data_IF_759014417699
#
_entry.id   IF_759014417699
#
_cell.length_a   1.000
_cell.length_b   1.000
_cell.length_c   1.000
_cell.angle_alpha   90.00
_cell.angle_beta   90.00
_cell.angle_gamma   90.00
#
_symmetry.space_group_name_H-M   'P 1'
#
loop_
_entity.id
_entity.type
_entity.pdbx_description
1 polymer ?
#
# COMPACT_ATOMS: atom_id res chain seq x y z
N UNK A 1 9.55 16.82 18.83
CA UNK A 1 7.91 16.83 18.29
C UNK A 1 6.99 15.81 18.19
N UNK A 2 5.82 15.71 18.83
CA UNK A 2 5.15 15.06 18.89
C UNK A 2 4.11 14.93 17.87
N UNK A 3 4.32 13.23 17.45
CA UNK A 3 3.56 13.29 16.52
C UNK A 3 2.26 13.62 16.74
N UNK A 4 1.42 13.94 15.68
CA UNK A 4 -0.08 14.28 15.61
C UNK A 4 -1.01 12.83 15.92
N UNK A 5 -2.13 13.43 15.55
CA UNK A 5 -3.21 12.28 15.62
C UNK A 5 -3.54 11.46 14.17
N UNK A 6 -3.50 12.39 13.56
CA UNK A 6 -3.48 11.45 11.95
C UNK A 6 -2.68 10.94 11.15
N UNK A 7 -2.80 10.00 10.41
CA UNK A 7 -1.99 8.73 10.02
C UNK A 7 -1.81 8.95 8.19
N UNK A 8 -0.53 9.77 8.24
CA UNK A 8 0.03 9.28 7.05
C UNK A 8 0.50 7.95 6.42
N UNK A 9 0.17 7.29 5.12
CA UNK A 9 0.67 6.34 4.62
C UNK A 9 1.36 6.66 3.26
N UNK A 10 2.20 6.15 3.01
CA UNK A 10 3.02 6.29 1.29
C UNK A 10 3.22 4.47 1.06
N UNK A 11 3.15 4.88 -0.42
CA UNK A 11 3.10 3.56 -1.26
C UNK A 11 3.92 3.54 -1.71
N UNK A 12 4.40 3.29 -2.20
CA UNK A 12 5.74 1.99 -1.73
C UNK A 12 6.23 2.95 -0.56
N UNK A 13 6.75 2.63 0.59
CA UNK A 13 8.01 3.23 1.57
C UNK A 13 9.20 2.57 1.28
N UNK A 14 9.43 1.54 0.59
CA UNK A 14 11.25 1.66 -0.34
C UNK A 14 10.47 1.01 -1.83
N UNK A 15 11.47 1.22 -3.12
CA UNK A 15 11.61 0.96 -4.40
C UNK A 15 12.92 0.90 -4.81
N UNK A 16 12.89 -0.03 -5.05
CA UNK A 16 13.92 -0.85 -6.19
C UNK A 16 14.15 -0.36 -7.60
N UNK A 17 14.71 0.15 -8.53
CA UNK A 17 14.99 0.54 -9.68
C UNK A 17 16.23 0.09 -10.38
N UNK A 18 15.95 -0.28 -11.90
CA UNK A 18 16.90 -1.09 -12.77
C UNK A 18 18.00 -0.46 -12.78
N UNK A 19 17.69 0.77 -13.07
CA UNK A 19 18.32 2.13 -13.04
C UNK A 19 18.00 2.93 -13.14
N UNK A 20 19.45 4.04 -12.91
CA UNK A 20 18.83 6.04 -12.85
C UNK A 20 18.07 5.79 -13.88
N UNK A 21 16.91 7.19 -13.65
CA UNK A 21 15.99 7.82 -14.87
C UNK A 21 14.45 7.48 -14.57
N UNK A 22 14.28 6.35 -13.98
CA UNK A 22 13.30 5.31 -13.00
C UNK A 22 12.04 6.19 -13.08
N UNK A 23 11.20 6.20 -13.26
CA UNK A 23 9.79 6.89 -12.46
C UNK A 23 9.40 5.59 -11.38
N UNK A 24 8.73 6.42 -10.43
CA UNK A 24 8.08 5.68 -9.47
C UNK A 24 7.03 6.68 -8.81
N UNK A 25 5.34 5.83 -9.00
CA UNK A 25 4.74 6.88 -8.33
C UNK A 25 4.49 6.16 -6.98
N UNK A 26 4.23 7.22 -6.04
CA UNK A 26 3.83 7.39 -4.71
C UNK A 26 2.19 7.57 -4.50
N UNK A 27 1.91 6.65 -4.22
CA UNK A 27 0.50 7.26 -3.23
C UNK A 27 0.58 7.35 -1.66
N UNK A 28 -0.42 8.73 -1.78
CA UNK A 28 -0.19 9.66 -0.57
C UNK A 28 -1.18 9.27 0.03
N UNK A 29 -1.71 8.61 1.26
CA UNK A 29 -3.12 8.94 2.09
C UNK A 29 -2.98 9.42 3.33
N UNK A 30 -3.77 10.37 3.87
CA UNK A 30 -3.85 10.83 4.91
C UNK A 30 -5.06 10.58 5.61
N UNK A 31 -5.22 9.54 6.25
CA UNK A 31 -6.49 9.43 7.24
C UNK A 31 -6.59 10.45 8.77
N UNK A 32 -7.44 11.05 8.37
CA UNK A 32 -7.95 12.06 9.53
C UNK A 32 -8.78 11.70 10.70
N UNK A 33 -8.23 11.78 12.06
CA UNK A 33 -8.64 11.00 13.11
C UNK A 33 -10.23 12.14 13.30
N UNK A 34 -10.57 13.18 12.20
CA UNK A 34 -11.52 13.98 12.64
C UNK A 34 -12.43 14.35 11.03
N UNK A 35 -13.61 14.48 10.71
CA UNK A 35 -14.24 14.67 9.56
C UNK A 35 -13.65 16.00 9.12
N UNK A 36 -13.57 15.90 7.99
CA UNK A 36 -13.08 17.15 6.66
C UNK A 36 -14.75 18.15 6.49
N UNK A 37 -14.77 18.82 5.97
CA UNK A 37 -14.17 20.12 6.41
C UNK A 37 -13.39 20.55 7.99
N UNK A 38 -12.52 20.29 8.05
CA UNK A 38 -12.23 21.19 9.78
C UNK A 38 -12.11 22.54 9.59
N UNK A 39 -12.29 23.39 10.71
CA UNK A 39 -11.58 24.58 11.28
C UNK A 39 -10.32 24.87 10.54
N UNK A 40 -9.37 24.44 10.48
CA UNK A 40 -7.39 24.28 10.16
C UNK A 40 -7.69 23.83 9.12
N UNK A 41 -8.41 24.17 7.81
CA UNK A 41 -8.41 24.06 6.16
C UNK A 41 -7.08 24.16 5.68
N UNK A 42 -5.86 24.79 6.11
CA UNK A 42 -4.86 25.31 5.21
C UNK A 42 -3.47 24.23 5.76
N UNK A 43 -4.13 22.93 6.14
CA UNK A 43 -3.02 21.54 5.84
C UNK A 43 -2.63 21.38 4.54
N UNK A 44 -1.67 20.44 4.63
CA UNK A 44 -1.24 20.41 2.80
C UNK A 44 0.11 19.01 3.40
N UNK A 45 0.22 18.41 2.27
CA UNK A 45 0.50 17.38 1.75
C UNK A 45 1.94 18.01 0.92
N UNK A 46 2.98 17.90 1.22
CA UNK A 46 4.27 17.90 0.41
C UNK A 46 5.41 16.88 0.46
N UNK A 47 6.40 16.86 -0.61
CA UNK A 47 7.57 16.51 -0.48
C UNK A 47 8.89 17.23 -0.06
N UNK A 48 9.58 16.80 0.54
CA UNK A 48 11.07 17.29 1.52
C UNK A 48 12.31 16.51 0.84
N UNK A 49 13.40 17.28 1.61
CA UNK A 49 14.62 16.63 1.46
C UNK A 49 14.47 15.37 0.58
N UNK A 50 14.65 15.37 -0.93
CA UNK A 50 15.05 15.02 -1.79
C UNK A 50 16.60 14.65 -2.21
N UNK A 51 16.89 13.30 -2.00
CA UNK A 51 18.31 13.02 -1.83
C UNK A 51 18.08 11.67 -3.48
N UNK A 52 19.24 12.69 -4.74
CA UNK A 52 18.80 11.24 -5.85
C UNK A 52 17.84 11.10 -6.38
N UNK A 53 16.81 12.04 -6.09
CA UNK A 53 14.99 11.67 -6.73
C UNK A 53 14.74 13.36 -6.89
N UNK A 54 14.13 13.39 -7.45
CA UNK A 54 13.00 14.24 -8.51
C UNK A 54 11.82 14.04 -8.50
N UNK A 55 11.14 15.06 -8.16
CA UNK A 55 9.57 14.90 -7.92
C UNK A 55 9.42 15.75 -9.30
N UNK A 56 8.53 14.36 -10.49
CA UNK A 56 8.01 15.42 -11.77
C UNK A 56 6.92 15.66 -12.08
N UNK A 57 6.13 14.81 -11.34
CA UNK A 57 4.33 15.36 -11.33
C UNK A 57 3.80 14.82 -10.20
N UNK A 58 2.91 15.37 -9.80
CA UNK A 58 1.77 15.11 -8.42
C UNK A 58 0.63 15.59 -8.76
N UNK A 59 -0.29 14.98 -8.26
CA UNK A 59 -2.16 15.19 -8.31
C UNK A 59 -2.34 16.61 -7.30
N UNK A 60 -3.64 17.04 -7.26
CA UNK A 60 -4.00 17.50 -6.24
C UNK A 60 -4.93 16.72 -5.47
N UNK A 61 -4.37 17.02 -4.45
CA UNK A 61 -4.91 16.57 -3.45
C UNK A 61 -6.55 16.51 -3.68
N UNK A 62 -7.26 15.29 -3.14
CA UNK A 62 -8.54 14.77 -3.45
C UNK A 62 -9.34 14.09 -1.48
N UNK A 63 -10.07 14.49 -1.19
CA UNK A 63 -10.77 13.93 -0.47
C UNK A 63 -11.44 12.63 -0.74
N UNK A 64 -11.27 11.82 -0.63
CA UNK A 64 -12.26 10.48 -1.10
C UNK A 64 -13.20 10.64 0.12
N UNK A 65 -13.24 10.71 0.89
CA UNK A 65 -14.21 10.90 1.80
C UNK A 65 -14.01 11.71 2.88
N UNK A 66 -15.06 12.02 4.19
CA UNK A 66 -14.85 13.27 5.26
C UNK A 66 -13.34 12.84 6.29
N UNK A 67 -12.96 11.37 6.24
CA UNK A 67 -11.81 11.28 7.04
C UNK A 67 -10.78 10.72 5.76
N UNK A 68 -10.66 11.27 4.53
CA UNK A 68 -9.72 10.54 3.84
C UNK A 68 -9.17 11.70 3.12
N UNK A 69 -8.10 11.90 2.76
CA UNK A 69 -7.06 12.42 1.97
C UNK A 69 -6.15 11.30 1.21
N UNK A 70 -6.28 11.49 -0.31
CA UNK A 70 -5.55 10.76 -1.16
C UNK A 70 -4.78 12.00 -2.11
N UNK A 71 -3.27 12.25 -2.10
CA UNK A 71 -3.04 12.66 -3.45
C UNK A 71 -1.33 11.65 -4.09
N UNK A 72 -0.84 11.96 -5.52
CA UNK A 72 -0.06 11.25 -6.24
C UNK A 72 1.40 12.05 -6.25
N UNK A 73 2.43 11.43 -5.73
CA UNK A 73 3.99 12.02 -6.76
C UNK A 73 4.13 11.12 -7.73
N UNK A 74 4.56 11.87 -8.65
CA UNK A 74 5.75 10.60 -9.88
C UNK A 74 6.90 11.09 -9.47
N UNK A 75 7.78 10.40 -9.22
CA UNK A 75 9.26 10.57 -8.56
C UNK A 75 10.04 9.88 -9.78
N UNK A 76 11.22 10.88 -10.57
CA UNK A 76 11.93 10.29 -11.05
C UNK A 76 13.25 9.92 -10.04
N UNK A 77 13.87 8.82 -10.04
CA UNK A 77 15.29 8.15 -9.71
C UNK A 77 16.05 8.47 -9.96
N UNK A 78 17.39 8.58 -9.83
CA UNK A 78 18.62 9.16 -10.08
C UNK A 78 19.61 8.35 -9.17
N UNK A 79 19.47 7.64 -8.36
CA UNK A 79 20.29 7.02 -7.51
C UNK A 79 19.65 6.39 -6.04
N UNK A 80 21.05 5.76 -5.34
CA UNK A 80 20.33 5.51 -4.13
C UNK A 80 19.63 6.37 -3.50
N UNK A 81 18.44 6.97 -2.96
CA UNK A 81 18.07 7.99 -2.47
C UNK A 81 16.69 7.21 -1.75
N UNK A 82 16.76 9.02 -0.87
CA UNK A 82 14.90 9.14 -0.50
C UNK A 82 14.65 10.47 -0.33
N UNK A 83 13.24 10.42 -0.30
CA UNK A 83 12.19 11.30 -0.18
C UNK A 83 11.33 11.73 1.07
N UNK A 84 11.43 12.69 1.48
CA UNK A 84 10.22 12.70 2.83
C UNK A 84 9.27 13.10 1.92
N UNK A 85 7.72 12.51 2.18
CA UNK A 85 6.38 12.84 1.96
C UNK A 85 6.01 13.65 3.64
N UNK A 86 5.38 14.43 3.23
CA UNK A 86 5.11 15.31 4.81
C UNK A 86 3.59 15.84 4.98
N UNK A 87 3.04 15.38 5.76
CA UNK A 87 1.75 16.24 6.11
C UNK A 87 1.82 17.15 6.95
N UNK A 88 1.22 18.23 6.76
CA UNK A 88 1.03 19.48 7.94
C UNK A 88 -0.06 19.67 8.12
N UNK A 89 -0.03 19.68 9.25
CA UNK A 89 -1.17 20.35 10.17
C UNK A 89 -1.39 21.64 9.80
N UNK A 90 -3.22 22.15 9.63
CA UNK A 90 -3.48 23.32 9.46
C UNK A 90 -2.91 24.46 10.57
N UNK A 91 -2.88 25.62 10.33
CA UNK A 91 -2.49 26.53 11.29
C UNK A 91 -3.14 26.37 12.45
N UNK A 92 -2.33 26.55 13.52
CA UNK A 92 -3.18 26.55 14.98
C UNK A 92 -3.74 24.96 15.30
N UNK A 93 -3.65 24.01 14.71
CA UNK A 93 -4.39 22.84 14.68
C UNK A 93 -3.63 22.38 16.15
N UNK A 94 -4.29 21.86 16.78
CA UNK A 94 -3.92 21.25 18.41
C UNK A 94 -3.36 19.79 18.24
N UNK A 95 -4.19 19.26 17.34
CA UNK A 95 -3.50 17.86 17.38
C UNK A 95 -2.46 17.50 16.80
N UNK A 96 -1.66 18.38 16.03
CA UNK A 96 -0.56 18.37 15.89
C UNK A 96 0.51 19.24 14.85
N UNK A 97 1.55 18.89 14.09
CA UNK A 97 2.03 20.17 13.65
C UNK A 97 2.65 19.12 12.08
N UNK A 98 3.21 17.94 12.33
CA UNK A 98 3.22 17.28 10.56
C UNK A 98 3.34 15.88 11.27
N UNK A 99 2.87 14.95 10.04
CA UNK A 99 3.03 13.98 9.53
C UNK A 99 4.30 13.23 8.78
N UNK A 100 5.29 12.09 8.83
CA UNK A 100 6.62 12.82 8.21
C UNK A 100 6.62 10.82 7.74
N UNK A 101 6.67 10.32 6.45
CA UNK A 101 7.27 9.31 6.00
C UNK A 101 8.34 9.44 4.94
N UNK A 102 9.87 8.68 5.67
CA UNK A 102 10.60 8.88 4.53
C UNK A 102 10.89 7.37 3.31
N UNK A 103 10.45 7.31 2.19
CA UNK A 103 10.66 7.18 1.31
C UNK A 103 12.02 6.25 0.64
N UNK A 104 12.63 5.36 0.40
CA UNK A 104 13.72 4.85 0.11
C UNK A 104 14.05 3.75 -1.26
N UNK A 105 14.60 4.89 -1.75
CA UNK A 105 15.05 4.17 -3.72
C UNK A 105 16.29 3.80 -3.46
N UNK A 106 16.32 2.52 -4.45
CA UNK A 106 17.56 1.61 -4.37
C UNK A 106 17.78 1.11 -6.05
N UNK A 107 19.11 1.37 -6.62
CA UNK A 107 19.31 0.99 -7.97
C UNK A 107 19.80 -0.29 -7.72
N UNK A 108 19.49 -1.34 -8.53
CA UNK A 108 19.54 -2.18 -8.72
C UNK A 108 18.80 -3.43 -8.42
N UNK A 109 18.83 -4.82 -8.95
CA UNK A 109 17.94 -5.69 -8.16
C UNK A 109 18.68 -5.90 -6.60
N UNK A 110 17.31 -6.05 -6.12
CA UNK A 110 17.80 -6.83 -4.26
C UNK A 110 18.65 -8.15 -4.47
N UNK A 111 19.75 -7.78 -3.66
CA UNK A 111 20.65 -8.84 -3.65
C UNK A 111 19.83 -9.96 -2.64
N UNK A 112 19.40 -10.80 -2.54
CA UNK A 112 18.59 -11.76 -1.93
C UNK A 112 17.19 -11.78 -2.89
N UNK A 113 16.94 -12.59 -3.91
CA UNK A 113 15.96 -13.21 -4.55
C UNK A 113 14.57 -12.30 -4.62
N UNK A 114 14.46 -11.57 -5.85
CA UNK A 114 13.52 -10.49 -6.48
C UNK A 114 12.87 -10.98 -7.92
N UNK A 115 11.94 -11.87 -7.90
CA UNK A 115 11.81 -12.35 -9.21
C UNK A 115 10.87 -11.26 -10.14
N UNK A 116 11.35 -10.66 -10.94
CA UNK A 116 10.80 -9.32 -12.04
C UNK A 116 9.12 -9.50 -11.77
N UNK A 117 9.02 -8.14 -11.98
CA UNK A 117 8.24 -7.16 -12.20
C UNK A 117 7.59 -7.08 -13.51
N UNK A 118 7.04 -7.79 -14.51
CA UNK A 118 6.57 -7.15 -15.43
C UNK A 118 5.32 -6.14 -15.48
N UNK A 119 5.43 -5.07 -16.04
CA UNK A 119 4.45 -4.23 -16.42
C UNK A 119 3.58 -4.18 -16.51
N UNK A 120 2.34 -3.89 -16.00
CA UNK A 120 1.31 -4.12 -16.81
C UNK A 120 0.40 -3.62 -17.64
N UNK A 121 -0.01 -4.03 -18.73
CA UNK A 121 -0.48 -3.34 -20.25
C UNK A 121 -1.72 -2.38 -19.99
N UNK A 122 -1.54 -1.05 -20.89
CA UNK A 122 -2.44 0.00 -20.43
C UNK A 122 -4.09 -0.01 -20.57
N UNK A 123 -4.17 -1.41 -20.61
CA UNK A 123 -6.06 -1.34 -20.86
C UNK A 123 -7.04 -1.94 -19.74
N UNK A 124 -6.50 -2.28 -18.42
CA UNK A 124 -7.76 -2.46 -17.19
C UNK A 124 -7.75 -1.24 -16.20
N UNK A 125 -8.02 -0.32 -16.82
CA UNK A 125 -8.56 0.74 -15.88
C UNK A 125 -10.03 0.57 -15.38
N UNK A 126 -10.36 -0.13 -14.08
CA UNK A 126 -11.99 -0.35 -13.46
C UNK A 126 -11.59 -0.32 -12.20
N UNK A 127 -11.69 0.88 -12.00
CA UNK A 127 -11.89 1.02 -10.25
C UNK A 127 -11.49 0.12 -8.80
N UNK A 128 -10.89 -0.64 -8.34
CA UNK A 128 -10.16 -1.13 -7.05
C UNK A 128 -8.83 -0.76 -7.28
N UNK A 129 -8.13 -0.14 -6.39
CA UNK A 129 -6.79 -0.41 -5.69
C UNK A 129 -6.16 -1.84 -5.53
N UNK A 130 -6.47 -2.67 -6.61
CA UNK A 130 -5.75 -4.10 -6.39
C UNK A 130 -4.15 -4.23 -6.46
N UNK A 131 -3.88 -5.00 -5.36
CA UNK A 131 -2.14 -4.87 -5.01
C UNK A 131 -2.31 -6.75 -5.27
N UNK A 132 -1.31 -6.84 -5.96
CA UNK A 132 -0.65 -8.12 -5.88
C UNK A 132 0.16 -8.23 -5.29
N UNK A 133 -0.24 -9.66 -4.23
CA UNK A 133 0.92 -9.79 -3.71
C UNK A 133 1.55 -11.32 -3.54
N UNK A 134 2.65 -11.55 -4.03
CA UNK A 134 3.56 -12.55 -4.00
C UNK A 134 4.36 -12.65 -2.70
N UNK A 135 4.71 -13.69 -1.85
CA UNK A 135 5.51 -14.14 -1.20
C UNK A 135 5.53 -14.74 -0.06
N UNK A 136 6.22 -15.40 0.85
CA UNK A 136 6.25 -16.31 2.02
C UNK A 136 5.30 -15.65 3.27
N UNK A 137 4.42 -16.39 4.04
CA UNK A 137 3.71 -16.17 4.93
C UNK A 137 4.86 -16.55 5.87
N UNK A 138 4.32 -15.26 6.64
CA UNK A 138 5.09 -15.09 7.80
C UNK A 138 4.05 -15.49 9.06
N UNK A 139 2.96 -14.95 9.18
CA UNK A 139 2.23 -14.94 10.00
C UNK A 139 0.62 -15.88 9.77
N UNK A 140 0.14 -16.27 10.36
CA UNK A 140 -1.76 -16.74 10.16
C UNK A 140 -2.10 -15.58 11.46
N UNK A 141 -3.14 -14.96 11.34
CA UNK A 141 -4.22 -14.45 12.20
C UNK A 141 -5.31 -14.62 12.91
N UNK A 142 -5.59 -16.07 13.34
CA UNK A 142 -7.57 -16.38 13.43
C UNK A 142 -7.92 -15.43 13.60
N UNK A 143 -7.32 -14.62 14.72
CA UNK A 143 -8.56 -14.15 15.50
C UNK A 143 -8.99 -12.48 14.51
N UNK A 144 -7.68 -11.70 14.44
CA UNK A 144 -7.95 -10.86 12.54
C UNK A 144 -8.65 -11.21 11.93
N UNK A 145 -8.41 -12.01 11.60
CA UNK A 145 -8.67 -13.25 10.11
C UNK A 145 -7.86 -12.66 8.75
N UNK A 146 -6.37 -12.58 9.47
CA UNK A 146 -5.64 -12.24 8.49
C UNK A 146 -4.22 -12.89 8.11
N UNK A 147 -3.74 -12.68 6.76
CA UNK A 147 -2.66 -13.60 7.12
C UNK A 147 -1.42 -12.30 6.84
N UNK A 148 -0.17 -12.27 6.95
CA UNK A 148 1.10 -11.54 7.06
C UNK A 148 1.55 -12.31 5.69
N UNK A 149 1.57 -11.79 4.63
CA UNK A 149 2.88 -12.01 3.30
C UNK A 149 3.96 -10.51 3.40
N UNK A 150 4.61 -11.25 3.14
CA UNK A 150 6.12 -10.30 3.52
C UNK A 150 5.45 -8.93 4.31
N UNK A 151 5.42 -8.14 3.98
CA UNK A 151 5.13 -6.60 4.90
C UNK A 151 3.63 -6.29 5.29
N UNK A 152 2.72 -7.35 4.34
CA UNK A 152 1.05 -7.04 4.09
C UNK A 152 0.44 -7.44 4.93
N UNK A 153 -0.43 -6.82 5.54
CA UNK A 153 -1.37 -7.77 6.46
C UNK A 153 -2.46 -7.89 5.36
N UNK A 154 -3.10 -8.66 5.44
CA UNK A 154 -4.63 -9.45 3.91
C UNK A 154 -5.49 -10.09 4.77
N UNK A 155 -6.66 -9.39 4.60
CA UNK A 155 -8.08 -10.00 5.32
C UNK A 155 -8.65 -11.06 4.38
N UNK A 156 -8.87 -12.10 5.32
CA UNK A 156 -9.48 -13.45 4.39
C UNK A 156 -10.93 -13.60 5.05
N UNK A 157 -11.70 -12.85 4.41
CA UNK A 157 -13.35 -12.13 4.97
C UNK A 157 -14.11 -13.17 3.66
N UNK A 158 -15.17 -13.55 3.91
CA UNK A 158 -16.42 -14.19 3.17
C UNK A 158 -15.85 -15.39 2.57
N UNK A 159 -16.93 -16.11 1.90
CA UNK A 159 -16.69 -17.42 1.71
C UNK A 159 -15.74 -17.33 0.45
N UNK A 160 -15.40 -18.73 0.03
CA UNK A 160 -14.58 -19.07 -1.04
C UNK A 160 -14.89 -19.90 -1.79
N UNK A 161 -14.58 -20.02 -3.21
CA UNK A 161 -14.43 -21.13 -4.39
C UNK A 161 -13.68 -22.00 -4.78
N UNK A 162 -13.01 -22.76 -4.21
CA UNK A 162 -12.06 -23.36 -4.28
C UNK A 162 -11.47 -24.09 -6.29
N UNK A 163 -10.79 -24.81 -6.32
CA UNK A 163 -10.52 -24.59 -7.97
C UNK A 163 -11.29 -26.13 -8.40
N UNK A 164 -12.11 -26.90 -7.30
CA UNK A 164 -12.94 -27.99 -7.57
C UNK A 164 -14.48 -27.35 -7.76
N UNK A 165 -14.60 -26.14 -7.59
CA UNK A 165 -15.82 -25.58 -6.82
C UNK A 165 -16.34 -25.65 -5.64
N UNK A 166 -16.00 -26.09 -4.74
CA UNK A 166 -16.31 -26.20 -3.32
C UNK A 166 -16.24 -25.17 -2.77
N UNK A 167 -17.18 -24.76 -1.85
CA UNK A 167 -17.16 -23.47 -1.04
C UNK A 167 -16.22 -23.62 0.29
N UNK A 168 -15.93 -22.86 0.71
CA UNK A 168 -14.94 -22.73 1.63
C UNK A 168 -15.64 -21.43 2.68
N UNK A 169 -15.29 -21.99 3.67
CA UNK A 169 -15.73 -20.21 4.70
C UNK A 169 -14.08 -19.64 5.07
N UNK A 170 -13.84 -18.30 5.50
CA UNK A 170 -13.03 -17.84 4.94
C UNK A 170 -12.07 -18.53 6.41
N UNK A 171 -12.67 -19.40 7.25
CA UNK A 171 -11.50 -20.36 8.21
C UNK A 171 -10.66 -21.14 7.80
N UNK A 172 -11.93 -21.99 6.76
CA UNK A 172 -10.76 -22.87 6.02
C UNK A 172 -10.40 -22.67 5.11
N UNK A 173 -10.37 -21.71 4.53
CA UNK A 173 -9.70 -20.56 3.58
C UNK A 173 -8.03 -19.98 4.48
N UNK A 174 -8.42 -19.39 5.42
CA UNK A 174 -7.56 -19.42 6.59
C UNK A 174 -6.61 -20.55 6.87
N UNK A 175 -6.83 -21.47 7.12
CA UNK A 175 -6.38 -22.89 7.40
C UNK A 175 -5.13 -23.69 6.27
N UNK A 176 -5.47 -22.95 4.61
CA UNK A 176 -5.14 -23.40 4.10
C UNK A 176 -3.56 -22.62 3.66
N UNK A 177 -3.32 -21.20 4.65
CA UNK A 177 -2.13 -20.78 4.90
C UNK A 177 -1.49 -20.88 5.90
N UNK A 178 -0.17 -21.06 5.35
CA UNK A 178 0.75 -21.48 6.57
C UNK A 178 2.12 -21.09 6.73
N UNK A 179 2.48 -20.77 7.68
CA UNK A 179 3.99 -19.74 8.10
C UNK A 179 4.72 -20.99 6.98
N UNK A 180 5.98 -19.97 6.43
CA UNK A 180 6.45 -20.31 5.70
C UNK A 180 6.55 -21.24 3.97
N UNK A 181 5.34 -21.08 3.78
CA UNK A 181 4.79 -21.45 2.25
C UNK A 181 4.55 -20.23 1.71
N UNK A 182 5.06 -20.41 0.17
CA UNK A 182 4.55 -19.40 -0.28
C UNK A 182 3.04 -19.38 -0.61
N UNK A 183 2.72 -18.05 -1.08
CA UNK A 183 1.81 -17.85 -2.17
C UNK A 183 1.51 -16.28 -3.03
N UNK A 184 0.26 -16.42 -3.65
CA UNK A 184 0.09 -15.27 -4.47
C UNK A 184 -1.18 -14.85 -3.93
N UNK A 185 -1.66 -13.68 -3.61
CA UNK A 185 -3.04 -12.99 -3.25
C UNK A 185 -2.84 -11.74 -4.22
N UNK A 186 -4.18 -11.56 -4.95
CA UNK A 186 -4.53 -10.50 -5.07
C UNK A 186 -5.69 -10.01 -4.19
N UNK A 187 -5.56 -8.63 -3.79
CA UNK A 187 -6.34 -7.96 -2.79
C UNK A 187 -6.55 -6.48 -3.17
N UNK A 188 -8.13 -6.39 -2.48
CA UNK A 188 -8.25 -4.69 -3.14
C UNK A 188 -8.31 -4.23 -1.82
N UNK A 189 -7.96 -2.77 -1.88
CA UNK A 189 -8.41 -1.58 -0.78
C UNK A 189 -9.24 -1.49 -0.33
N UNK A 190 -10.24 -1.74 0.60
CA UNK A 190 -11.62 -1.51 1.18
C UNK A 190 -11.55 -1.21 2.43
N UNK A 191 -12.09 0.12 2.68
CA UNK A 191 -11.95 0.75 4.35
C UNK A 191 -11.10 0.46 4.74
N UNK A 192 -9.69 1.06 4.21
CA UNK A 192 -8.68 0.83 4.73
C UNK A 192 -7.71 -0.14 5.04
N UNK A 193 -8.23 -1.26 4.79
CA UNK A 193 -7.74 -2.62 4.94
C UNK A 193 -7.42 -3.33 3.55
N UNK A 194 -6.68 -4.18 3.38
CA UNK A 194 -6.51 -5.11 2.13
C UNK A 194 -7.69 -6.52 2.47
N UNK A 195 -8.34 -6.33 1.50
CA UNK A 195 -9.20 -7.31 2.05
C UNK A 195 -8.70 -8.40 0.35
N UNK A 196 -8.62 -10.21 0.66
CA UNK A 196 -8.02 -10.60 -0.27
C UNK A 196 -9.36 -11.23 -0.94
N UNK A 197 -9.08 -11.05 -2.65
CA UNK A 197 -10.17 -11.47 -3.50
C UNK A 197 -9.77 -12.74 -4.33
N UNK A 198 -8.30 -12.80 -4.70
CA UNK A 198 -7.83 -13.94 -4.97
C UNK A 198 -6.74 -14.75 -4.41
N UNK A 199 -6.90 -16.18 -3.97
CA UNK A 199 -5.28 -16.81 -3.65
C UNK A 199 -5.10 -18.00 -4.80
N UNK A 200 -3.80 -17.78 -4.23
CA UNK A 200 -3.06 -19.00 -5.21
C UNK A 200 -2.33 -19.59 -4.31
N UNK A 201 -1.96 -20.96 -4.01
CA UNK A 201 -1.42 -21.86 -3.46
C UNK A 201 -1.31 -23.22 -4.97
N UNK A 202 0.42 -23.02 -4.53
CA UNK A 202 0.99 -24.33 -5.20
C UNK A 202 -0.03 -24.68 -6.83
N UNK A 203 -0.36 -23.22 -7.62
CA UNK A 203 -0.94 -23.28 -8.72
C UNK A 203 -2.50 -23.04 -8.41
N UNK A 204 -3.09 -23.53 -7.39
CA UNK A 204 -4.27 -23.99 -6.97
C UNK A 204 -5.43 -22.46 -7.21
N UNK A 205 -6.30 -22.23 -7.26
CA UNK A 205 -6.84 -20.67 -7.52
C UNK A 205 -8.29 -20.97 -6.78
N UNK A 206 -8.11 -20.23 -5.57
CA UNK A 206 -9.43 -19.97 -5.36
C UNK A 206 -9.59 -18.51 -5.06
N UNK A 207 -10.71 -18.36 -4.89
CA UNK A 207 -11.85 -16.72 -5.73
C UNK A 207 -13.05 -16.49 -4.54
N UNK A 208 -13.02 -15.32 -3.85
CA UNK A 208 -13.79 -14.74 -2.92
C UNK A 208 -14.94 -14.86 -3.70
N UNK A 209 -16.22 -15.27 -2.93
CA UNK A 209 -17.34 -15.69 -3.59
C UNK A 209 -18.43 -14.67 -2.68
#
# INVERSE_FOLDING_TARGET
MSPGDDVLCVIPAKAYVEKPGTLVTLNVTVRFKHAQPCPYSDWKITTENPVNVEVVNETKTELKDAYTAFKQYTVKVLGNGSIDVVFHYGTGCPYGTEERVTVKFYIGTPTGTVLNQSAPSPEEVLNTTSVNVTGVIKTVDTALRAVVVENYTIEIRGRWTGPNGESLAWRDMLALLKPGKSVTILASEEDGSLKADVIVIDGKTYRKG
#
